data_IF_574493284405
#
_entry.id   IF_574493284405
#
_cell.length_a   1.000
_cell.length_b   1.000
_cell.length_c   1.000
_cell.angle_alpha   90.00
_cell.angle_beta   90.00
_cell.angle_gamma   90.00
#
_symmetry.space_group_name_H-M   'P 1'
#
loop_
_entity.id
_entity.type
_entity.pdbx_description
1 polymer ?
#
# COMPACT_ATOMS: atom_id res chain seq x y z
N UNK A 1 -8.27 18.85 -0.71
CA UNK A 1 -9.32 18.94 0.32
C UNK A 1 -10.35 17.83 0.71
N UNK A 2 -10.36 17.06 1.22
CA UNK A 2 -11.40 15.83 1.10
C UNK A 2 -12.96 16.31 1.36
N UNK A 3 -13.75 16.06 1.41
CA UNK A 3 -15.20 16.76 1.32
C UNK A 3 -16.08 15.32 1.56
N UNK A 4 -16.52 15.33 2.66
CA UNK A 4 -17.99 13.94 2.66
C UNK A 4 -19.43 14.43 2.19
N UNK A 5 -20.29 13.27 1.86
CA UNK A 5 -21.61 14.19 1.49
C UNK A 5 -21.84 15.14 2.16
N UNK A 6 -21.95 14.57 4.07
CA UNK A 6 -22.44 15.82 4.59
C UNK A 6 -22.02 17.07 4.80
N UNK A 7 -20.80 17.44 4.68
CA UNK A 7 -20.18 18.23 4.13
C UNK A 7 -20.23 19.40 2.90
N UNK A 8 -20.41 18.46 2.18
CA UNK A 8 -21.17 19.04 0.65
C UNK A 8 -22.85 19.62 0.91
N UNK A 9 -23.50 19.18 1.95
CA UNK A 9 -24.86 19.09 1.87
C UNK A 9 -24.80 20.37 2.61
N UNK A 10 -24.02 21.15 3.30
CA UNK A 10 -23.63 22.13 4.12
C UNK A 10 -23.53 23.44 3.34
N UNK A 11 -22.56 23.02 2.67
CA UNK A 11 -21.70 23.80 1.75
C UNK A 11 -22.78 24.22 0.95
N UNK A 12 -23.42 23.50 0.22
CA UNK A 12 -24.71 23.38 -1.17
C UNK A 12 -26.25 23.72 -0.47
N UNK A 13 -26.28 23.83 0.43
CA UNK A 13 -27.54 23.80 0.65
C UNK A 13 -28.79 24.67 0.56
N UNK A 14 -28.14 25.58 -0.38
CA UNK A 14 -29.00 26.80 -1.14
C UNK A 14 -29.50 26.12 -2.72
N UNK A 15 -29.04 24.94 -2.98
CA UNK A 15 -29.46 24.98 -4.29
C UNK A 15 -30.61 24.20 -4.20
N UNK A 16 -31.64 24.09 -4.77
CA UNK A 16 -32.61 22.78 -4.41
C UNK A 16 -32.58 21.51 -5.35
N UNK A 17 -31.51 21.52 -5.56
CA UNK A 17 -31.16 19.61 -6.13
C UNK A 17 -29.58 19.51 -5.81
N UNK A 18 -29.43 19.16 -4.11
CA UNK A 18 -27.98 18.91 -3.69
C UNK A 18 -26.84 17.88 -4.73
N UNK A 19 -27.87 16.90 -5.04
CA UNK A 19 -27.34 15.66 -5.57
C UNK A 19 -26.95 15.93 -7.43
N UNK A 20 -27.95 16.99 -7.81
CA UNK A 20 -28.00 17.11 -9.38
C UNK A 20 -26.38 17.82 -9.52
N UNK A 21 -26.18 18.95 -8.22
CA UNK A 21 -24.98 19.85 -8.10
C UNK A 21 -23.67 19.20 -7.96
N UNK A 22 -23.70 18.11 -6.95
CA UNK A 22 -22.88 17.49 -6.78
C UNK A 22 -22.03 16.52 -8.25
N UNK A 23 -22.79 15.83 -8.88
CA UNK A 23 -22.65 15.41 -10.08
C UNK A 23 -22.42 16.44 -11.23
N UNK A 24 -23.06 17.60 -11.26
CA UNK A 24 -22.18 18.53 -11.76
C UNK A 24 -20.63 19.23 -11.69
N UNK A 25 -20.45 19.37 -10.16
CA UNK A 25 -18.68 19.12 -10.00
C UNK A 25 -17.90 18.24 -10.14
N UNK A 26 -18.21 17.40 -10.14
CA UNK A 26 -17.84 15.88 -10.48
C UNK A 26 -17.32 16.45 -12.20
N UNK A 27 -18.18 16.35 -12.93
CA UNK A 27 -17.92 16.58 -14.30
C UNK A 27 -17.27 17.96 -14.56
N UNK A 28 -17.39 18.80 -13.84
CA UNK A 28 -16.71 19.87 -13.98
C UNK A 28 -15.14 19.67 -13.99
N UNK A 29 -14.83 18.48 -13.17
CA UNK A 29 -13.52 18.69 -12.47
C UNK A 29 -13.36 19.58 -10.79
N UNK A 30 -14.04 19.51 -10.42
CA UNK A 30 -13.87 20.36 -8.97
C UNK A 30 -13.94 19.46 -7.83
N UNK A 31 -14.33 18.34 -8.39
CA UNK A 31 -14.96 17.04 -7.18
C UNK A 31 -14.46 15.52 -7.73
N UNK A 32 -13.37 15.43 -7.16
CA UNK A 32 -13.33 13.75 -7.40
C UNK A 32 -13.36 12.82 -6.99
N UNK A 33 -14.52 12.12 -6.84
CA UNK A 33 -15.13 10.69 -6.56
C UNK A 33 -13.82 9.99 -5.72
N UNK A 34 -13.35 9.14 -4.45
CA UNK A 34 -12.73 8.43 -4.30
C UNK A 34 -13.10 7.09 -4.30
N UNK A 35 -14.18 6.91 -3.58
CA UNK A 35 -14.54 5.46 -4.03
C UNK A 35 -16.53 5.56 -4.24
N UNK A 36 -16.70 5.10 -5.24
CA UNK A 36 -17.94 4.67 -6.35
C UNK A 36 -19.06 4.30 -4.66
N UNK A 37 -20.03 5.47 -4.39
CA UNK A 37 -21.29 5.06 -3.60
C UNK A 37 -20.72 5.43 -2.12
N UNK A 38 -20.00 5.76 -1.82
CA UNK A 38 -19.02 6.11 -0.58
C UNK A 38 -19.35 7.60 -0.02
N UNK A 39 -19.66 8.57 -1.28
CA UNK A 39 -19.58 9.91 -1.10
C UNK A 39 -18.28 10.60 -0.24
N UNK A 40 -17.30 10.04 -0.73
CA UNK A 40 -15.77 10.64 0.07
C UNK A 40 -15.31 11.05 -1.69
N UNK A 41 -14.79 12.55 -1.57
CA UNK A 41 -14.32 13.34 -2.65
C UNK A 41 -13.35 14.16 -2.58
N UNK A 42 -12.28 14.35 -3.35
CA UNK A 42 -10.85 14.97 -3.18
C UNK A 42 -11.32 16.69 -4.38
N UNK A 43 -10.79 17.36 -3.46
CA UNK A 43 -11.20 18.66 -4.31
C UNK A 43 -9.96 18.97 -5.20
N UNK A 44 -8.61 18.83 -4.62
CA UNK A 44 -7.71 19.08 -5.75
C UNK A 44 -6.93 17.56 -6.25
N UNK A 45 -7.39 17.32 -7.65
CA UNK A 45 -6.82 16.64 -8.98
C UNK A 45 -5.89 16.31 -8.97
N UNK A 46 -4.31 17.08 -8.60
CA UNK A 46 -3.28 17.13 -8.61
C UNK A 46 -2.80 16.34 -7.53
N UNK A 47 -3.37 15.94 -6.55
CA UNK A 47 -3.10 15.14 -5.38
C UNK A 47 -2.30 14.17 -5.87
N UNK A 48 -1.13 13.40 -5.42
CA UNK A 48 -0.84 12.07 -5.57
C UNK A 48 -1.37 10.88 -5.31
N UNK A 49 -1.76 10.13 -6.00
CA UNK A 49 -2.68 8.76 -4.94
C UNK A 49 -2.24 8.34 -4.05
N UNK A 50 -0.90 7.94 -3.79
CA UNK A 50 -0.20 7.14 -2.60
C UNK A 50 -0.98 7.98 -1.16
N UNK A 51 -1.06 9.14 -1.46
CA UNK A 51 -1.79 10.31 0.04
C UNK A 51 -2.78 9.48 0.45
N UNK A 52 -3.83 9.08 -0.97
CA UNK A 52 -5.58 8.67 -0.73
C UNK A 52 -5.76 7.25 -0.14
N UNK A 53 -4.37 6.44 0.10
CA UNK A 53 -4.75 4.86 0.38
C UNK A 53 -5.34 4.76 1.56
N UNK A 54 -4.68 5.41 2.32
CA UNK A 54 -5.39 5.23 3.72
C UNK A 54 -7.03 5.67 3.59
N UNK A 55 -7.22 6.94 2.93
CA UNK A 55 -8.77 7.45 3.19
C UNK A 55 -10.00 5.97 2.18
N UNK A 56 -8.85 5.62 1.51
CA UNK A 56 -9.92 5.32 0.30
C UNK A 56 -10.37 3.57 1.15
N UNK A 57 -9.34 2.97 1.57
CA UNK A 57 -9.81 1.92 2.61
C UNK A 57 -8.84 1.92 3.49
N UNK A 58 -8.78 2.42 4.69
CA UNK A 58 -8.10 2.24 5.96
C UNK A 58 -8.87 1.59 6.78
N UNK A 59 -7.93 1.06 8.30
CA UNK A 59 -7.22 0.78 8.17
C UNK A 59 -6.19 0.23 6.98
N UNK A 60 -4.66 1.09 7.15
CA UNK A 60 -4.02 0.17 5.42
C UNK A 60 -2.71 1.19 5.81
N UNK A 61 -1.39 0.23 5.15
CA UNK A 61 -0.36 1.24 4.75
C UNK A 61 0.07 0.65 3.38
N UNK A 62 0.98 1.53 2.58
CA UNK A 62 1.35 1.04 1.50
C UNK A 62 2.85 0.17 1.79
N UNK A 63 2.65 -0.78 0.51
CA UNK A 63 3.44 -1.80 0.85
C UNK A 63 3.40 -3.08 -0.53
N UNK A 64 4.52 -3.77 -0.17
CA UNK A 64 4.39 -4.74 -1.61
C UNK A 64 4.90 -4.51 -2.58
N UNK A 65 4.77 -4.42 -3.57
CA UNK A 65 5.25 -3.80 -5.04
C UNK A 65 5.41 -2.04 -5.06
N UNK A 66 4.61 -1.67 -4.74
CA UNK A 66 4.34 -0.04 -4.37
C UNK A 66 5.85 0.24 -3.40
N UNK A 67 5.96 -0.08 -2.57
CA UNK A 67 6.94 0.27 -1.70
C UNK A 67 8.18 -0.13 -1.71
N UNK A 68 8.15 -1.64 -2.10
CA UNK A 68 9.57 -1.94 -2.83
C UNK A 68 10.22 -1.30 -4.04
N UNK A 69 9.58 -0.53 -4.78
CA UNK A 69 10.06 0.16 -5.86
C UNK A 69 10.24 1.40 -5.32
N UNK A 70 9.36 1.77 -4.52
CA UNK A 70 9.34 3.67 -3.66
C UNK A 70 11.24 3.38 -2.67
N UNK A 71 11.14 2.25 -2.50
CA UNK A 71 12.92 2.00 -1.81
C UNK A 71 13.95 1.30 -2.47
N UNK A 72 13.61 1.45 -4.12
CA UNK A 72 14.31 1.05 -5.22
C UNK A 72 14.98 -0.40 -4.76
N UNK A 73 14.45 -1.52 -4.10
CA UNK A 73 14.57 -2.86 -3.85
C UNK A 73 14.27 -3.24 -5.49
N UNK A 74 13.20 -2.90 -6.22
CA UNK A 74 12.85 -3.15 -7.67
C UNK A 74 12.67 -2.05 -8.24
N UNK A 75 13.25 -2.41 -9.75
CA UNK A 75 13.43 -2.03 -11.08
C UNK A 75 12.64 -1.68 -11.64
N UNK A 76 11.23 -1.69 -11.58
CA UNK A 76 10.27 -1.61 -12.34
C UNK A 76 9.28 -0.43 -11.01
N UNK A 77 9.01 0.02 -12.59
CA UNK A 77 8.28 1.60 -11.86
C UNK A 77 6.44 0.50 -11.92
N UNK A 78 6.06 1.35 -10.39
CA UNK A 78 4.80 0.30 -10.06
C UNK A 78 3.41 1.68 -10.19
N UNK A 79 3.00 1.16 -10.94
CA UNK A 79 1.46 2.63 -11.30
C UNK A 79 0.51 2.13 -10.65
N UNK A 80 0.30 1.52 -9.81
CA UNK A 80 -0.69 0.81 -8.82
C UNK A 80 -0.33 1.13 -7.25
N UNK A 81 -1.22 1.43 -6.46
CA UNK A 81 -0.89 2.10 -5.03
C UNK A 81 -1.04 0.44 -3.94
N UNK A 82 -0.02 -0.10 -4.12
CA UNK A 82 -0.33 -1.69 -3.12
C UNK A 82 -0.60 -1.05 -1.87
N UNK A 83 -1.09 -1.43 -1.14
CA UNK A 83 -1.19 -1.65 -0.07
C UNK A 83 -1.57 -2.78 0.99
N UNK A 84 -1.19 -2.65 2.35
CA UNK A 84 -1.38 -4.09 3.58
C UNK A 84 -2.81 -3.80 4.44
N UNK A 85 -3.46 -4.56 4.46
CA UNK A 85 -4.62 -4.25 5.37
C UNK A 85 -4.70 -5.72 6.31
N UNK A 86 -5.34 -5.66 7.10
CA UNK A 86 -5.96 -7.16 7.92
C UNK A 86 -7.29 -7.37 8.10
N UNK A 87 -7.97 -8.77 8.27
CA UNK A 87 -8.56 -9.34 8.68
C UNK A 87 -9.88 -9.03 8.00
N UNK A 88 -9.67 -8.17 6.67
CA UNK A 88 -10.90 -8.07 5.35
C UNK A 88 -11.10 -9.38 4.97
N UNK A 89 -10.38 -10.49 4.92
CA UNK A 89 -10.70 -11.59 4.58
C UNK A 89 -10.96 -11.96 2.92
N UNK A 90 -10.29 -10.84 2.20
CA UNK A 90 -10.30 -10.63 0.71
C UNK A 90 -9.55 -9.51 0.21
N UNK A 91 -8.84 -9.78 -1.00
CA UNK A 91 -8.50 -8.43 -1.96
C UNK A 91 -9.74 -7.88 -2.47
N UNK A 92 -9.08 -6.19 -1.98
CA UNK A 92 -9.79 -5.09 -2.65
C UNK A 92 -9.04 -4.11 -3.74
N UNK A 93 -9.71 -4.03 -4.71
CA UNK A 93 -9.19 -3.00 -5.70
C UNK A 93 -10.49 -2.02 -6.20
N UNK A 94 -9.70 -0.50 -6.11
CA UNK A 94 -10.54 0.53 -6.38
C UNK A 94 -9.40 1.17 -7.65
N UNK A 95 -10.24 1.89 -8.11
CA UNK A 95 -9.78 3.13 -9.48
C UNK A 95 -10.80 3.89 -9.79
N UNK A 96 -9.96 5.44 -9.39
CA UNK A 96 -10.23 6.39 -9.58
C UNK A 96 -9.88 7.40 -10.59
N UNK A 97 -10.15 8.27 -10.62
CA UNK A 97 -8.78 9.66 -11.25
C UNK A 97 -7.64 9.45 -11.04
N UNK A 98 -7.31 9.10 -9.22
CA UNK A 98 -5.85 9.70 -8.79
C UNK A 98 -5.35 7.78 -9.20
N UNK A 99 -5.76 6.82 -9.68
CA UNK A 99 -5.07 5.67 -10.32
C UNK A 99 -5.79 4.64 -9.47
N UNK A 100 -5.11 3.28 -9.29
CA UNK A 100 -5.27 2.21 -8.84
C UNK A 100 -4.64 1.59 -7.64
N UNK A 101 -5.60 1.41 -6.49
CA UNK A 101 -5.09 0.96 -5.55
C UNK A 101 -6.10 -0.31 -4.74
N UNK A 102 -5.01 -1.26 -4.60
CA UNK A 102 -5.07 -2.52 -4.53
C UNK A 102 -4.79 -2.73 -2.93
N UNK A 103 -5.61 -3.48 -2.53
CA UNK A 103 -5.48 -4.10 -0.49
C UNK A 103 -5.36 -5.53 -0.64
N UNK A 104 -4.42 -6.20 0.43
CA UNK A 104 -4.23 -7.23 0.25
C UNK A 104 -4.13 -7.79 2.12
N UNK A 105 -4.51 -8.68 2.85
CA UNK A 105 -4.56 -8.77 4.14
C UNK A 105 -2.73 -9.39 4.16
N UNK A 106 -2.27 -8.61 5.58
CA UNK A 106 -1.55 -9.29 6.12
C UNK A 106 -1.63 -9.87 7.84
N UNK A 107 -1.11 -10.81 8.10
CA UNK A 107 -1.60 -11.22 9.43
C UNK A 107 -1.36 -10.32 10.56
N UNK A 108 -2.40 -10.10 11.06
CA UNK A 108 -2.63 -8.74 12.05
C UNK A 108 -1.74 -8.51 12.88
N UNK A 109 -1.24 -9.39 13.35
CA UNK A 109 0.41 -9.71 14.76
C UNK A 109 1.05 -8.59 14.05
N UNK A 110 1.60 -8.66 12.64
CA UNK A 110 2.59 -8.14 11.75
C UNK A 110 2.09 -6.57 11.32
N UNK A 111 0.89 -6.35 11.74
CA UNK A 111 0.44 -5.02 10.64
C UNK A 111 1.33 -4.12 11.16
N UNK A 112 1.22 -2.95 12.23
CA UNK A 112 1.51 -2.44 13.48
C UNK A 112 3.11 -2.02 13.29
N UNK A 113 3.88 -3.27 12.80
CA UNK A 113 5.14 -3.37 12.73
C UNK A 113 6.06 -2.69 11.93
N UNK A 114 7.04 -1.97 11.42
CA UNK A 114 7.77 -1.24 10.83
C UNK A 114 7.47 -0.33 9.46
N UNK A 115 5.98 0.03 10.12
CA UNK A 115 5.20 1.04 9.37
C UNK A 115 5.27 2.78 9.73
N UNK A 116 5.94 3.19 8.78
CA UNK A 116 6.50 4.44 8.96
C UNK A 116 5.32 5.81 8.36
N UNK A 117 5.16 6.66 9.21
CA UNK A 117 4.07 7.51 8.96
C UNK A 117 4.98 8.83 8.32
N UNK A 118 4.32 9.27 6.97
CA UNK A 118 4.85 10.72 6.00
C UNK A 118 3.67 11.78 5.67
N UNK A 119 3.97 12.42 5.63
CA UNK A 119 3.05 13.80 5.55
C UNK A 119 3.52 14.42 3.99
N UNK A 120 2.47 14.58 2.98
CA UNK A 120 2.64 15.55 1.88
C UNK A 120 1.58 16.46 1.03
N UNK A 121 1.19 17.09 1.08
CA UNK A 121 0.57 18.39 0.32
C UNK A 121 -0.83 18.46 1.46
N UNK A 122 -0.46 18.16 2.74
CA UNK A 122 -1.29 18.27 3.98
C UNK A 122 -1.90 17.12 4.43
N UNK A 123 -1.50 15.70 3.58
CA UNK A 123 -1.99 14.19 4.22
C UNK A 123 -1.51 13.61 4.53
N UNK A 124 -1.45 12.61 5.60
CA UNK A 124 -1.18 11.76 6.08
C UNK A 124 -1.00 10.69 5.25
N UNK A 125 0.49 10.00 4.69
CA UNK A 125 0.04 8.44 4.47
C UNK A 125 1.55 7.12 5.44
N UNK A 126 0.88 5.94 5.33
CA UNK A 126 1.53 5.13 6.14
C UNK A 126 2.78 4.16 4.96
N UNK A 127 3.56 4.07 5.09
CA UNK A 127 4.75 3.21 3.97
C UNK A 127 5.41 2.19 5.16
N UNK A 128 5.14 0.72 4.76
CA UNK A 128 6.10 0.06 5.20
C UNK A 128 7.74 0.19 4.94
N UNK A 129 8.59 -0.33 5.90
CA UNK A 129 10.13 0.15 5.55
C UNK A 129 10.56 -1.33 4.43
N UNK A 130 11.38 -0.96 3.83
CA UNK A 130 11.91 -1.84 2.62
C UNK A 130 11.91 -3.43 3.38
N UNK A 131 12.55 -3.58 4.61
CA UNK A 131 12.80 -4.87 5.22
C UNK A 131 10.76 -5.28 5.00
N UNK A 132 10.03 -4.15 5.87
CA UNK A 132 8.21 -4.75 5.93
C UNK A 132 8.05 -5.00 4.36
N UNK A 133 8.00 -4.26 3.59
CA UNK A 133 7.79 -4.60 2.27
C UNK A 133 8.15 -5.75 1.65
N UNK A 134 9.41 -6.03 1.86
CA UNK A 134 9.38 -7.30 1.68
C UNK A 134 9.05 -8.62 2.22
N UNK A 135 9.21 -8.57 3.55
CA UNK A 135 7.89 -9.63 4.18
C UNK A 135 6.65 -9.40 4.17
N UNK A 136 5.97 -8.44 3.69
CA UNK A 136 4.71 -8.18 3.45
C UNK A 136 4.35 -9.36 1.74
N UNK A 137 5.53 -9.22 0.54
CA UNK A 137 5.56 -9.47 -0.46
C UNK A 137 5.77 -11.15 -0.66
N UNK A 138 6.71 -11.51 0.68
CA UNK A 138 7.08 -12.65 0.62
C UNK A 138 5.88 -13.50 1.51
N UNK A 139 4.70 -12.71 2.21
CA UNK A 139 3.93 -13.67 2.76
C UNK A 139 2.26 -13.68 1.55
N UNK A 140 2.58 -13.07 0.57
CA UNK A 140 1.98 -13.16 -0.32
C UNK A 140 1.99 -14.47 -1.62
N UNK A 141 3.47 -15.06 -1.56
CA UNK A 141 3.83 -15.81 -2.45
C UNK A 141 3.83 -17.20 -2.37
N UNK A 142 3.72 -18.37 -2.43
CA UNK A 142 4.08 -19.63 -2.61
C UNK A 142 4.94 -20.06 -1.86
N UNK A 143 4.95 -21.21 -1.09
CA UNK A 143 5.62 -21.49 -0.06
C UNK A 143 6.98 -22.08 -1.11
N UNK A 144 8.33 -21.45 -1.00
CA UNK A 144 9.69 -22.37 -1.37
C UNK A 144 9.87 -23.27 -0.49
N UNK A 145 10.59 -24.57 -1.10
CA UNK A 145 10.99 -25.70 -0.21
C UNK A 145 12.64 -25.62 0.20
N UNK A 146 13.45 -24.71 -0.38
CA UNK A 146 14.39 -24.49 -0.13
C UNK A 146 15.10 -23.01 -0.10
N UNK A 147 16.11 -22.90 0.39
CA UNK A 147 17.15 -21.58 -0.35
C UNK A 147 17.85 -21.34 -1.37
N UNK A 148 17.63 -21.96 -2.61
CA UNK A 148 17.88 -21.87 -3.70
C UNK A 148 16.80 -21.47 -4.55
N UNK A 149 15.66 -22.21 -4.31
CA UNK A 149 14.04 -21.58 -4.71
C UNK A 149 13.29 -20.08 -4.52
N UNK A 150 13.95 -19.80 -2.77
CA UNK A 150 14.02 -18.63 -2.50
C UNK A 150 14.37 -17.35 -3.06
N UNK A 151 15.62 -17.47 -3.30
CA UNK A 151 16.94 -17.07 -4.10
C UNK A 151 16.40 -16.37 -5.47
N UNK A 152 16.02 -17.62 -6.00
CA UNK A 152 15.61 -17.82 -7.60
C UNK A 152 14.04 -16.72 -7.45
N UNK A 153 13.37 -17.07 -6.90
CA UNK A 153 12.30 -16.35 -6.43
C UNK A 153 12.67 -14.67 -5.91
N UNK A 154 13.31 -14.40 -5.29
CA UNK A 154 13.96 -13.02 -5.03
C UNK A 154 14.73 -12.54 -6.38
N UNK A 155 15.44 -13.03 -6.83
CA UNK A 155 16.35 -11.91 -7.77
C UNK A 155 16.25 -12.48 -9.32
N UNK A 156 15.26 -13.86 -9.25
CA UNK A 156 14.77 -13.56 -10.82
C UNK A 156 13.26 -13.31 -11.12
N UNK A 157 12.63 -14.12 -10.31
CA UNK A 157 10.88 -13.49 -10.62
C UNK A 157 10.74 -12.45 -9.95
N UNK A 158 11.07 -12.02 -8.61
CA UNK A 158 10.74 -10.32 -8.22
C UNK A 158 11.67 -9.53 -8.79
N UNK A 159 12.56 -9.77 -9.23
CA UNK A 159 13.63 -8.98 -9.69
C UNK A 159 14.43 -7.73 -8.60
N UNK A 160 14.68 -8.60 -6.84
CA UNK A 160 15.07 -7.40 -6.14
C UNK A 160 16.43 -7.40 -6.27
N UNK A 161 17.12 -6.09 -6.31
CA UNK A 161 18.42 -5.59 -6.76
C UNK A 161 19.24 -6.34 -6.08
N UNK A 162 20.72 -6.99 -5.91
CA UNK A 162 21.05 -7.91 -5.22
C UNK A 162 21.49 -6.62 -4.39
N UNK A 163 21.91 -5.41 -4.95
CA UNK A 163 22.95 -4.30 -3.96
C UNK A 163 22.00 -3.93 -2.82
N UNK A 164 20.80 -3.17 -3.24
CA UNK A 164 19.36 -3.01 -2.54
C UNK A 164 19.22 -3.98 -1.56
N UNK A 165 19.30 -5.12 -1.61
CA UNK A 165 19.08 -6.63 -0.54
C UNK A 165 20.45 -6.94 0.26
N UNK A 166 21.15 -6.50 -0.26
CA UNK A 166 22.56 -6.48 0.66
C UNK A 166 22.63 -5.25 1.45
N UNK A 167 21.91 -3.96 1.28
CA UNK A 167 21.74 -2.58 1.79
C UNK A 167 20.86 -2.64 3.08
N UNK A 168 19.91 -3.90 3.14
CA UNK A 168 19.04 -3.76 4.37
C UNK A 168 19.57 -4.13 5.75
N UNK A 169 18.58 -3.73 6.93
CA UNK A 169 19.04 -4.59 7.86
C UNK A 169 18.89 -5.59 8.28
N UNK A 170 19.75 -7.16 8.45
CA UNK A 170 19.08 -7.95 8.30
C UNK A 170 19.25 -8.46 9.47
N UNK A 171 19.47 -7.74 10.70
CA UNK A 171 18.83 -8.11 12.29
C UNK A 171 17.43 -7.91 12.11
N UNK A 172 17.18 -6.25 11.40
CA UNK A 172 15.44 -6.17 11.61
C UNK A 172 14.54 -6.50 10.32
N UNK A 173 15.29 -7.12 9.59
CA UNK A 173 14.76 -8.35 8.83
C UNK A 173 14.21 -9.95 9.37
N UNK A 174 15.40 -10.06 9.55
CA UNK A 174 15.60 -11.33 10.46
C UNK A 174 14.59 -11.22 11.76
N UNK A 175 14.30 -10.61 12.53
CA UNK A 175 13.42 -10.46 13.88
C UNK A 175 12.02 -10.04 13.40
N UNK A 176 11.70 -9.22 11.98
CA UNK A 176 10.02 -9.12 11.76
C UNK A 176 9.97 -10.29 10.92
N UNK A 177 10.91 -10.76 9.76
CA UNK A 177 10.32 -12.58 9.47
C UNK A 177 9.76 -12.90 10.68
N UNK A 178 10.09 -13.35 11.92
CA UNK A 178 10.07 -14.47 13.04
C UNK A 178 8.52 -14.26 13.04
N UNK A 179 8.38 -12.86 13.08
CA UNK A 179 6.60 -12.59 13.52
C UNK A 179 5.45 -13.50 12.70
N UNK A 180 5.78 -13.36 11.22
CA UNK A 180 4.99 -13.97 9.99
C UNK A 180 4.80 -15.25 9.99
N UNK A 181 5.20 -16.23 10.86
CA UNK A 181 5.14 -17.92 11.02
C UNK A 181 4.87 -18.25 9.78
N UNK A 182 5.66 -17.83 8.24
CA UNK A 182 5.55 -19.13 7.37
C UNK A 182 6.74 -19.58 6.95
N UNK A 183 6.79 -20.19 6.06
CA UNK A 183 7.61 -21.10 5.17
C UNK A 183 8.27 -20.38 4.31
N UNK A 184 8.30 -18.83 3.79
CA UNK A 184 9.33 -18.33 3.27
C UNK A 184 10.16 -17.83 3.91
N UNK A 185 9.51 -16.74 5.03
CA UNK A 185 10.11 -16.39 5.96
C UNK A 185 11.34 -16.92 6.75
N UNK A 186 10.87 -17.98 7.12
CA UNK A 186 11.71 -19.12 7.86
C UNK A 186 12.93 -19.35 6.75
N UNK A 187 12.54 -19.97 5.40
CA UNK A 187 13.83 -19.77 5.12
C UNK A 187 14.52 -18.53 4.51
N UNK A 188 14.07 -17.51 4.88
CA UNK A 188 14.80 -15.87 4.19
C UNK A 188 15.94 -15.41 5.23
N UNK A 189 15.31 -16.21 6.87
CA UNK A 189 15.85 -15.93 7.64
C UNK A 189 17.46 -17.19 8.16
N UNK A 190 17.14 -18.12 7.36
CA UNK A 190 18.44 -19.01 7.44
C UNK A 190 18.99 -18.66 5.76
N UNK A 191 18.94 -18.06 4.77
CA UNK A 191 19.51 -17.80 4.09
C UNK A 191 20.74 -15.57 4.62
N UNK A 192 20.11 -14.93 5.51
CA UNK A 192 20.54 -13.85 5.56
C UNK A 192 21.50 -14.30 6.84
N UNK A 193 21.10 -15.44 7.31
CA UNK A 193 22.16 -15.82 8.42
C UNK A 193 23.43 -15.81 8.39
N UNK A 194 23.89 -16.48 6.95
CA UNK A 194 25.09 -17.14 6.06
C UNK A 194 25.89 -16.11 5.64
N UNK A 195 25.52 -14.80 5.83
CA UNK A 195 26.12 -13.38 5.53
C UNK A 195 26.72 -12.64 6.36
N UNK A 196 25.86 -13.01 7.77
CA UNK A 196 26.63 -12.65 8.86
C UNK A 196 27.93 -13.13 9.68
#
# INVERSE_FOLDING_TARGET
MIKTVSILHDELKNYSNIKSKIQSLCNSGDLYPLVRNRGIYETDGSLPGYCLALIINGPSYLSFEFALSRHGLIPEAVYAFTSATFETGKKKTYTNHFGTFTYRDVPAAVFPLEVEAFSEKGYRYLLASPEKALCDKLYELPPCRNRAELSAMLFDDLRIDEEAFAGLDFARLSDLAGHYRCTNHRILRSLIRKDV
#
